data_IF_812988607502
#
_entry.id   IF_812988607502
#
_cell.length_a   1.000
_cell.length_b   1.000
_cell.length_c   1.000
_cell.angle_alpha   90.00
_cell.angle_beta   90.00
_cell.angle_gamma   90.00
#
_symmetry.space_group_name_H-M   'P 1'
#
loop_
_entity.id
_entity.type
_entity.pdbx_description
1 polymer ?
#
# COMPACT_ATOMS: atom_id res chain seq x y z
N UNK A 1 -9.92 16.11 -17.67
CA UNK A 1 -8.96 16.96 -16.63
C UNK A 1 -9.07 16.46 -15.35
N UNK A 2 -7.90 16.66 -14.47
CA UNK A 2 -7.56 16.59 -13.17
C UNK A 2 -8.93 15.87 -12.16
N UNK A 3 -9.85 17.15 -12.05
CA UNK A 3 -11.01 16.86 -11.12
C UNK A 3 -12.10 15.79 -11.67
N UNK A 4 -12.12 15.43 -13.17
CA UNK A 4 -13.24 14.38 -12.96
C UNK A 4 -12.05 13.01 -13.15
N UNK A 5 -11.01 12.86 -13.43
CA UNK A 5 -10.10 11.82 -12.95
C UNK A 5 -9.92 11.09 -11.68
N UNK A 6 -9.63 12.09 -10.72
CA UNK A 6 -10.06 12.40 -9.21
C UNK A 6 -11.19 12.05 -8.30
N UNK A 7 -12.24 12.55 -9.56
CA UNK A 7 -13.73 11.71 -8.85
C UNK A 7 -14.06 10.14 -8.83
N UNK A 8 -13.43 9.96 -10.08
CA UNK A 8 -13.95 8.67 -10.49
C UNK A 8 -13.03 8.10 -9.85
N UNK A 9 -11.46 7.82 -9.41
CA UNK A 9 -10.57 7.38 -8.38
C UNK A 9 -11.27 7.39 -7.21
N UNK A 10 -11.98 8.05 -6.45
CA UNK A 10 -12.99 8.53 -5.30
C UNK A 10 -13.85 7.67 -5.54
N UNK A 11 -14.79 7.40 -6.31
CA UNK A 11 -15.90 6.54 -6.60
C UNK A 11 -15.61 5.21 -6.54
N UNK A 12 -14.76 4.49 -7.48
CA UNK A 12 -13.87 3.35 -7.92
C UNK A 12 -13.46 2.67 -6.13
N UNK A 13 -12.84 3.47 -5.73
CA UNK A 13 -11.90 3.07 -4.24
C UNK A 13 -13.09 3.05 -3.25
N UNK A 14 -14.25 3.49 -3.46
CA UNK A 14 -15.44 3.51 -2.28
C UNK A 14 -15.90 2.23 -2.64
N UNK A 15 -16.12 2.21 -4.15
CA UNK A 15 -17.08 0.85 -4.44
C UNK A 15 -16.09 -0.52 -3.97
N UNK A 16 -14.69 -0.49 -4.28
CA UNK A 16 -14.22 -1.93 -3.91
C UNK A 16 -14.42 -2.01 -2.55
N UNK A 17 -14.21 -0.96 -1.11
CA UNK A 17 -14.19 -0.87 -0.28
C UNK A 17 -15.87 -1.45 0.46
N UNK A 18 -16.90 -1.13 -0.18
CA UNK A 18 -17.85 -1.95 -0.02
C UNK A 18 -18.31 -3.37 -0.23
N UNK A 19 -17.68 -3.58 -2.03
CA UNK A 19 -17.88 -5.08 -2.16
C UNK A 19 -16.92 -6.16 -1.32
N UNK A 20 -15.89 -5.46 -1.08
CA UNK A 20 -14.88 -6.17 0.42
C UNK A 20 -15.71 -6.44 1.56
N UNK A 21 -16.21 -4.98 2.09
CA UNK A 21 -17.08 -5.32 3.16
C UNK A 21 -18.16 -6.18 3.23
N UNK A 22 -18.96 -6.56 1.94
CA UNK A 22 -19.75 -7.24 1.35
C UNK A 22 -19.68 -8.75 1.09
N UNK A 23 -18.17 -8.86 1.00
CA UNK A 23 -17.64 -10.31 0.55
C UNK A 23 -18.40 -11.09 -1.10
N UNK A 24 -18.40 -9.89 -1.92
CA UNK A 24 -18.96 -10.06 -3.17
C UNK A 24 -17.48 -10.34 -3.84
N UNK A 25 -16.90 -11.60 -4.23
CA UNK A 25 -15.51 -11.55 -4.59
C UNK A 25 -15.32 -11.34 -5.91
N UNK A 26 -16.45 -11.29 -7.09
CA UNK A 26 -16.47 -11.25 -8.63
C UNK A 26 -16.36 -9.84 -8.63
N UNK A 27 -17.64 -9.23 -8.22
CA UNK A 27 -17.66 -7.34 -7.69
C UNK A 27 -16.11 -6.81 -7.46
N UNK A 28 -15.70 -7.63 -6.21
CA UNK A 28 -14.17 -6.49 -5.48
C UNK A 28 -13.46 -7.16 -6.46
N UNK A 29 -13.27 -7.70 -7.42
CA UNK A 29 -12.05 -8.04 -8.13
C UNK A 29 -12.07 -7.12 -9.79
N UNK A 30 -13.51 -7.01 -9.76
CA UNK A 30 -14.01 -5.81 -10.78
C UNK A 30 -13.43 -4.34 -10.82
N UNK A 31 -14.18 -3.89 -9.27
CA UNK A 31 -13.89 -2.66 -8.47
C UNK A 31 -12.67 -2.48 -8.23
N UNK A 32 -11.46 -3.51 -7.94
CA UNK A 32 -10.27 -3.29 -7.82
C UNK A 32 -9.39 -3.07 -9.07
N UNK A 33 -9.57 -3.75 -10.18
CA UNK A 33 -9.09 -3.82 -11.76
C UNK A 33 -9.81 -2.12 -11.93
N UNK A 34 -10.72 -1.04 -11.66
CA UNK A 34 -11.53 0.20 -12.06
C UNK A 34 -10.36 1.22 -11.09
N UNK A 35 -9.98 0.76 -9.60
CA UNK A 35 -8.82 1.59 -8.80
C UNK A 35 -7.58 1.60 -9.46
N UNK A 36 -6.79 0.48 -9.84
CA UNK A 36 -5.67 0.59 -10.31
C UNK A 36 -5.62 1.37 -11.60
N UNK A 37 -7.01 1.17 -12.77
CA UNK A 37 -7.02 1.72 -13.97
C UNK A 37 -7.06 3.12 -13.75
N UNK A 38 -7.45 4.06 -12.84
CA UNK A 38 -8.02 5.29 -12.58
C UNK A 38 -7.28 6.02 -11.56
N UNK A 39 -6.41 4.98 -11.14
CA UNK A 39 -5.10 5.28 -10.07
C UNK A 39 -4.10 5.03 -11.15
N UNK A 40 -3.79 4.67 -12.36
CA UNK A 40 -2.79 4.86 -12.92
C UNK A 40 -3.35 6.43 -13.91
N UNK A 41 -4.26 6.50 -13.88
CA UNK A 41 -4.71 8.02 -14.84
C UNK A 41 -4.64 8.74 -14.57
N UNK A 42 -4.75 9.23 -12.91
CA UNK A 42 -4.34 10.65 -12.11
C UNK A 42 -2.78 10.53 -12.49
N UNK A 43 -1.87 9.35 -12.32
CA UNK A 43 -0.97 9.46 -12.48
C UNK A 43 -0.40 10.62 -13.58
N UNK A 44 -0.44 9.59 -15.03
CA UNK A 44 -0.23 10.02 -16.06
C UNK A 44 -0.89 11.78 -16.17
N UNK A 45 -1.87 11.93 -15.56
CA UNK A 45 -2.65 13.41 -15.66
C UNK A 45 -1.63 14.15 -14.90
N UNK A 46 -1.02 13.79 -13.54
CA UNK A 46 -0.12 14.66 -12.47
C UNK A 46 1.07 14.51 -13.39
N UNK A 47 1.52 13.83 -14.78
CA UNK A 47 2.95 13.90 -15.09
C UNK A 47 3.39 12.82 -14.41
N UNK A 48 3.26 12.05 -13.40
CA UNK A 48 4.19 11.02 -13.04
C UNK A 48 3.58 9.50 -13.44
N UNK A 49 4.68 8.92 -13.71
CA UNK A 49 4.96 7.39 -14.71
C UNK A 49 4.85 6.31 -13.46
N UNK A 50 4.17 5.53 -14.07
CA UNK A 50 3.87 4.78 -13.04
C UNK A 50 5.13 3.97 -12.83
N UNK A 51 5.96 3.61 -13.24
CA UNK A 51 7.22 2.96 -12.84
C UNK A 51 8.25 4.47 -11.74
N UNK A 52 7.67 5.32 -11.00
CA UNK A 52 8.12 6.44 -10.71
C UNK A 52 6.81 5.67 -9.27
N UNK A 53 6.32 5.11 -9.40
CA UNK A 53 5.32 4.75 -7.90
C UNK A 53 5.87 3.28 -7.90
N UNK A 54 6.37 2.11 -8.85
CA UNK A 54 6.61 1.33 -8.76
C UNK A 54 8.67 1.00 -8.38
N UNK A 55 9.16 2.27 -8.43
CA UNK A 55 10.29 2.25 -8.22
C UNK A 55 10.14 2.47 -6.11
N UNK A 56 9.03 3.70 -6.01
CA UNK A 56 8.78 3.82 -4.45
C UNK A 56 8.58 2.57 -3.87
N UNK A 57 7.30 1.71 -4.46
CA UNK A 57 7.34 0.44 -3.96
C UNK A 57 8.16 -0.45 -3.24
N UNK A 58 9.03 -0.56 -4.59
CA UNK A 58 10.26 -1.30 -4.43
C UNK A 58 11.03 -0.80 -3.15
N UNK A 59 11.46 0.65 -3.10
CA UNK A 59 12.37 1.28 -2.23
C UNK A 59 11.65 0.83 -1.11
N UNK A 60 10.28 0.98 -0.45
CA UNK A 60 9.76 0.52 0.36
C UNK A 60 9.33 -1.20 0.67
N UNK A 61 9.20 -1.88 0.30
CA UNK A 61 10.00 -3.09 0.03
C UNK A 61 11.00 -3.17 0.98
N UNK A 62 12.21 -3.00 0.79
CA UNK A 62 14.09 -2.91 0.93
C UNK A 62 13.79 -2.29 2.49
N UNK A 63 13.47 -1.55 2.60
CA UNK A 63 13.24 -0.89 4.11
C UNK A 63 11.95 -1.80 5.12
N UNK A 64 10.81 -2.07 4.78
CA UNK A 64 9.74 -2.75 5.88
C UNK A 64 10.65 -4.18 6.07
N UNK A 65 11.32 -5.00 4.99
CA UNK A 65 12.38 -6.45 5.72
C UNK A 65 13.17 -6.30 6.41
N UNK A 66 13.65 -5.59 6.25
CA UNK A 66 14.59 -5.56 6.78
C UNK A 66 15.16 -4.34 8.73
N UNK A 67 14.69 -2.87 8.27
CA UNK A 67 14.43 -2.42 9.70
C UNK A 67 12.80 -2.94 10.58
N UNK A 68 12.06 -3.31 9.87
CA UNK A 68 10.96 -4.23 10.84
C UNK A 68 11.07 -5.04 12.09
N UNK A 69 12.67 -6.17 10.59
CA UNK A 69 12.82 -7.17 11.14
C UNK A 69 13.83 -7.05 12.51
N UNK A 70 14.85 -6.19 12.10
CA UNK A 70 15.72 -5.57 12.87
C UNK A 70 15.10 -4.88 14.30
N UNK A 71 13.99 -3.94 14.27
CA UNK A 71 12.99 -3.48 14.94
C UNK A 71 12.48 -4.56 15.76
N UNK A 72 11.97 -5.71 15.44
CA UNK A 72 11.53 -6.48 16.23
C UNK A 72 12.26 -7.18 16.91
N UNK A 73 13.65 -7.49 16.94
CA UNK A 73 14.75 -8.22 17.11
C UNK A 73 15.14 -7.07 18.57
N UNK A 74 15.58 -6.03 17.93
CA UNK A 74 15.75 -4.97 19.39
C UNK A 74 14.41 -4.64 20.15
N UNK A 75 13.10 -4.59 20.19
CA UNK A 75 11.71 -4.48 21.16
C UNK A 75 11.74 -5.86 21.41
N UNK A 76 12.12 -6.82 21.37
CA UNK A 76 11.64 -8.23 22.35
C UNK A 76 13.21 -8.17 23.53
N UNK A 77 14.22 -7.91 23.63
CA UNK A 77 15.06 -7.61 24.80
C UNK A 77 14.22 -6.91 25.81
N UNK A 78 13.87 -4.97 24.88
CA UNK A 78 13.88 -4.27 25.88
C UNK A 78 12.12 -4.17 26.59
N UNK A 79 11.55 -5.32 25.78
CA UNK A 79 10.15 -6.02 26.38
C UNK A 79 9.91 -6.89 27.39
N UNK A 80 11.49 -7.54 27.52
CA UNK A 80 11.31 -8.67 28.61
C UNK A 80 12.23 -8.11 29.37
N UNK A 81 13.05 -7.15 29.56
CA UNK A 81 13.22 -6.19 30.81
C UNK A 81 15.37 -6.60 30.32
N UNK A 82 15.62 -7.38 29.21
CA UNK A 82 16.68 -7.61 29.24
C UNK A 82 17.73 -6.43 28.61
N UNK A 83 18.45 -5.90 29.19
CA UNK A 83 19.57 -5.07 28.80
C UNK A 83 20.72 -5.46 28.71
N UNK A 84 20.74 -6.28 27.86
CA UNK A 84 21.85 -7.28 26.54
C UNK A 84 22.01 -7.38 25.23
N UNK A 85 22.86 -6.79 24.57
CA UNK A 85 23.21 -7.62 23.20
C UNK A 85 24.08 -8.36 22.86
N UNK A 86 24.38 -9.47 24.35
CA UNK A 86 25.17 -10.65 24.33
C UNK A 86 23.71 -11.27 24.97
N UNK A 87 23.55 -12.35 24.84
CA UNK A 87 22.85 -13.54 25.12
C UNK A 87 23.82 -14.65 24.36
N UNK A 88 23.64 -15.82 24.79
CA UNK A 88 24.47 -16.89 24.24
C UNK A 88 23.94 -17.51 23.07
#
# INVERSE_FOLDING_TARGET
GTDKVAQKFGEEAIECLIEAVAGRRASLIAESADVLYHLIVVWVDAGVRPEEVWNELIRREGFSGIAEKASRAKLLPLALGLNTTKIP
#
